data_IF_087640270622
#
_entry.id   IF_087640270622
#
_cell.length_a   1.000
_cell.length_b   1.000
_cell.length_c   1.000
_cell.angle_alpha   90.00
_cell.angle_beta   90.00
_cell.angle_gamma   90.00
#
_symmetry.space_group_name_H-M   'P 1'
#
loop_
_entity.id
_entity.type
_entity.pdbx_description
1 polymer ?
#
# COMPACT_ATOMS: atom_id res chain seq x y z
N UNK A 1 -21.93 5.26 -34.03
CA UNK A 1 -21.44 6.33 -33.71
C UNK A 1 -20.63 5.76 -32.60
N UNK A 2 -19.57 5.60 -32.63
CA UNK A 2 -18.50 5.23 -31.52
C UNK A 2 -17.85 6.91 -30.83
N UNK A 3 -18.88 7.04 -29.94
CA UNK A 3 -18.30 8.56 -29.04
C UNK A 3 -16.88 7.89 -28.36
N UNK A 4 -15.46 8.24 -28.98
CA UNK A 4 -14.32 8.75 -28.61
C UNK A 4 -14.83 8.86 -27.13
N UNK A 5 -14.29 8.32 -26.15
CA UNK A 5 -14.31 8.16 -24.36
C UNK A 5 -12.77 9.23 -24.55
N UNK A 6 -13.18 10.17 -24.38
CA UNK A 6 -12.20 11.23 -23.86
C UNK A 6 -11.59 10.58 -22.79
N UNK A 7 -10.09 10.14 -22.87
CA UNK A 7 -9.69 9.39 -21.46
C UNK A 7 -9.48 10.41 -20.47
N UNK A 8 -10.44 10.56 -19.44
CA UNK A 8 -10.66 11.13 -18.10
C UNK A 8 -9.62 10.59 -17.38
N UNK A 9 -8.56 11.51 -16.71
CA UNK A 9 -7.76 11.97 -16.23
C UNK A 9 -7.92 10.72 -15.05
N UNK A 10 -6.75 9.72 -14.77
CA UNK A 10 -7.33 8.51 -14.01
C UNK A 10 -7.62 10.06 -12.57
N UNK A 11 -8.30 8.94 -11.75
CA UNK A 11 -8.73 9.69 -9.98
C UNK A 11 -8.39 8.30 -9.40
N UNK A 12 -7.83 8.75 -8.12
CA UNK A 12 -7.44 7.86 -7.01
C UNK A 12 -8.28 8.11 -6.21
N UNK A 13 -9.11 7.37 -5.55
CA UNK A 13 -9.66 7.79 -3.88
C UNK A 13 -8.47 6.71 -3.09
N UNK A 14 -8.49 8.11 -2.14
CA UNK A 14 -7.41 8.01 -0.49
C UNK A 14 -7.82 8.44 0.65
N UNK A 15 -7.81 7.97 2.03
CA UNK A 15 -8.26 8.74 2.97
C UNK A 15 -6.51 8.55 3.87
N UNK A 16 -6.70 9.70 4.81
CA UNK A 16 -5.59 10.39 5.61
C UNK A 16 -5.92 10.06 6.46
N UNK A 17 -5.12 10.14 7.63
CA UNK A 17 -5.01 10.42 9.53
C UNK A 17 -4.32 11.04 9.65
N UNK A 18 -4.01 11.57 10.82
CA UNK A 18 -3.24 12.90 11.98
C UNK A 18 -2.45 11.54 12.62
N UNK A 19 -2.95 10.40 12.93
CA UNK A 19 -2.11 9.08 13.82
C UNK A 19 -2.72 8.36 13.63
N UNK A 20 -1.99 7.00 14.35
CA UNK A 20 -2.49 5.63 14.37
C UNK A 20 -3.36 5.52 14.87
N UNK A 21 -3.84 6.27 15.86
CA UNK A 21 -5.52 6.18 16.82
C UNK A 21 -6.14 6.81 16.36
N UNK A 22 -6.44 7.63 14.88
CA UNK A 22 -7.76 7.82 14.49
C UNK A 22 -8.34 7.13 13.82
N UNK A 23 -9.48 7.01 14.08
CA UNK A 23 -10.72 6.30 13.38
C UNK A 23 -11.88 6.81 12.22
N UNK A 24 -11.56 7.79 11.94
CA UNK A 24 -11.92 9.02 11.33
C UNK A 24 -11.40 9.03 9.64
N UNK A 25 -11.65 8.64 8.65
CA UNK A 25 -10.84 8.88 7.70
C UNK A 25 -11.32 10.07 7.09
N UNK A 26 -9.99 11.06 6.56
CA UNK A 26 -10.39 12.06 5.85
C UNK A 26 -10.18 11.55 4.30
N UNK A 27 -11.53 11.65 3.70
CA UNK A 27 -11.38 11.22 2.54
C UNK A 27 -10.80 12.17 1.79
N UNK A 28 -10.14 11.93 0.44
CA UNK A 28 -9.48 13.01 -0.48
C UNK A 28 -9.69 12.08 -1.77
N UNK A 29 -9.70 12.42 -3.16
CA UNK A 29 -9.44 11.98 -4.38
C UNK A 29 -8.82 12.92 -5.48
N UNK A 30 -7.66 11.87 -5.40
CA UNK A 30 -6.47 13.04 -6.35
C UNK A 30 -6.11 12.10 -7.44
N UNK A 31 -5.33 13.59 -8.68
CA UNK A 31 -5.03 12.98 -9.85
C UNK A 31 -4.07 11.82 -9.54
N UNK A 32 -2.95 11.40 -10.47
CA UNK A 32 -2.03 10.81 -10.70
C UNK A 32 -0.21 11.41 -10.34
N UNK A 33 -0.84 12.84 -11.15
CA UNK A 33 0.44 13.93 -10.43
C UNK A 33 0.12 13.71 -9.07
N UNK A 34 -0.78 13.95 -8.25
CA UNK A 34 -0.79 14.56 -7.29
C UNK A 34 -0.83 13.22 -6.13
N UNK A 35 -1.36 11.97 -6.46
CA UNK A 35 -0.19 10.83 -6.08
C UNK A 35 0.68 10.65 -5.61
N UNK A 36 1.60 10.68 -7.47
CA UNK A 36 2.83 10.65 -6.85
C UNK A 36 3.68 12.16 -6.36
N UNK A 37 3.16 13.10 -6.05
CA UNK A 37 3.63 14.32 -5.68
C UNK A 37 3.60 14.18 -4.21
N UNK A 38 2.62 13.16 -3.74
CA UNK A 38 2.11 13.16 -1.93
C UNK A 38 3.38 11.86 -1.66
N UNK A 39 3.63 10.82 -2.81
CA UNK A 39 4.07 10.02 -2.40
C UNK A 39 5.77 9.92 -2.51
N UNK A 40 6.23 10.87 -3.06
CA UNK A 40 7.47 11.80 -3.49
C UNK A 40 8.00 12.55 -2.21
N UNK A 41 6.93 13.13 -2.07
CA UNK A 41 7.20 14.31 -0.46
C UNK A 41 7.55 13.94 0.85
N UNK A 42 8.07 13.76 1.69
CA UNK A 42 8.66 13.58 2.71
C UNK A 42 8.60 14.79 4.03
N UNK A 43 7.70 14.38 4.60
CA UNK A 43 7.34 15.32 5.86
C UNK A 43 8.70 15.53 7.05
N UNK A 44 9.29 16.56 7.22
CA UNK A 44 10.41 16.43 8.03
C UNK A 44 9.67 16.35 9.32
N UNK A 45 10.36 15.76 10.44
CA UNK A 45 9.76 15.36 12.00
C UNK A 45 11.04 15.51 12.63
N UNK A 46 11.81 16.85 12.93
CA UNK A 46 13.01 17.26 13.84
C UNK A 46 12.70 16.73 15.44
N UNK A 47 11.54 17.20 15.87
CA UNK A 47 11.11 17.37 17.20
C UNK A 47 10.89 16.30 17.51
N UNK A 48 10.34 14.95 16.57
CA UNK A 48 9.90 13.68 16.95
C UNK A 48 11.22 12.85 16.98
N UNK A 49 12.47 13.14 15.87
CA UNK A 49 13.92 12.72 15.66
C UNK A 49 14.23 12.79 17.20
N UNK A 50 14.40 14.33 17.65
CA UNK A 50 15.29 14.82 19.32
C UNK A 50 14.57 14.23 20.27
N UNK A 51 13.52 13.65 20.29
CA UNK A 51 12.46 13.40 21.61
C UNK A 51 12.98 11.66 21.12
N UNK A 52 13.17 10.85 20.35
CA UNK A 52 13.23 9.16 19.88
C UNK A 52 15.32 9.57 20.61
N UNK A 53 16.05 10.47 20.24
CA UNK A 53 17.13 10.74 20.36
C UNK A 53 17.30 10.86 22.14
N UNK A 54 17.08 11.89 22.65
CA UNK A 54 17.22 12.20 23.73
C UNK A 54 16.67 10.32 24.62
N UNK A 55 15.95 10.19 24.38
CA UNK A 55 15.37 8.87 25.01
C UNK A 55 16.00 7.68 25.18
N UNK A 56 17.00 7.67 23.81
CA UNK A 56 17.58 6.58 23.90
C UNK A 56 19.39 7.04 24.32
N UNK A 57 19.72 8.25 24.62
CA UNK A 57 20.89 8.35 25.31
C UNK A 57 20.66 8.30 26.98
N UNK A 58 19.41 8.39 27.75
CA UNK A 58 18.90 8.17 28.51
C UNK A 58 18.64 6.78 28.77
N UNK A 59 18.38 5.96 27.76
CA UNK A 59 18.08 4.63 28.01
C UNK A 59 19.90 3.82 28.14
N UNK A 60 20.54 4.46 27.49
CA UNK A 60 22.42 3.77 27.79
C UNK A 60 23.22 4.71 28.62
N UNK A 61 22.65 6.05 29.30
CA UNK A 61 23.31 6.73 30.75
C UNK A 61 22.63 5.62 31.57
N UNK A 62 21.51 5.05 31.75
CA UNK A 62 20.95 4.62 32.70
C UNK A 62 21.40 2.79 32.31
N UNK A 63 22.05 2.28 31.24
CA UNK A 63 22.68 0.98 31.41
C UNK A 63 24.19 1.06 31.78
N UNK A 64 24.55 2.20 31.53
CA UNK A 64 26.00 2.23 32.07
C UNK A 64 25.87 2.52 33.69
N UNK A 65 25.28 3.36 34.42
CA UNK A 65 25.01 3.28 35.76
C UNK A 65 24.61 2.02 36.42
N UNK A 66 23.68 0.93 35.79
CA UNK A 66 23.76 0.00 36.37
C UNK A 66 24.72 -1.07 36.17
N UNK A 67 25.21 -1.17 34.95
CA UNK A 67 26.63 -1.52 34.96
C UNK A 67 27.92 -1.68 36.03
N UNK A 68 27.83 -0.03 36.21
CA UNK A 68 28.68 0.21 37.37
C UNK A 68 28.03 0.20 38.26
N UNK A 69 26.99 -0.37 38.76
CA UNK A 69 26.50 -1.24 40.16
C UNK A 69 25.83 0.06 40.90
N UNK A 70 25.41 0.78 40.05
CA UNK A 70 24.92 2.85 40.28
C UNK A 70 23.25 2.29 40.30
N UNK A 71 22.42 3.42 40.35
CA UNK A 71 20.93 3.07 40.38
C UNK A 71 21.01 3.88 39.06
N UNK A 72 20.33 3.01 37.96
CA UNK A 72 19.48 3.30 36.69
C UNK A 72 18.35 4.57 37.09
N UNK A 73 18.29 5.34 37.70
CA UNK A 73 17.40 5.79 37.86
C UNK A 73 15.80 5.73 37.43
N UNK A 74 14.84 6.92 38.20
CA UNK A 74 13.50 6.70 37.39
C UNK A 74 12.92 5.35 37.95
N UNK A 75 11.72 5.74 37.60
CA UNK A 75 10.64 4.06 37.72
C UNK A 75 10.64 3.32 36.26
N UNK A 76 11.38 3.84 35.03
CA UNK A 76 10.83 3.84 33.52
C UNK A 76 12.49 2.90 33.37
N UNK A 77 12.98 3.24 34.16
CA UNK A 77 14.84 2.85 33.68
C UNK A 77 15.08 1.89 34.87
N UNK A 78 14.62 1.42 36.19
CA UNK A 78 14.50 0.61 36.52
C UNK A 78 14.27 -0.46 36.53
N UNK A 79 13.70 -1.51 35.56
CA UNK A 79 13.17 -2.27 34.45
C UNK A 79 14.53 -2.75 34.30
N UNK A 80 15.48 -2.13 33.78
CA UNK A 80 17.19 -2.70 33.93
C UNK A 80 17.65 -3.81 35.19
N UNK A 81 17.68 -2.81 35.57
CA UNK A 81 17.83 -3.34 37.56
C UNK A 81 17.07 -4.40 37.82
N UNK A 82 16.09 -4.40 37.58
CA UNK A 82 14.95 -5.19 38.06
C UNK A 82 15.03 -6.55 37.32
N UNK A 83 15.08 -6.56 35.82
CA UNK A 83 15.40 -7.92 34.81
C UNK A 83 17.07 -8.22 35.97
N UNK A 84 17.65 -7.42 35.70
CA UNK A 84 18.99 -7.90 36.13
C UNK A 84 19.61 -8.43 37.58
N UNK A 85 18.75 -8.24 38.70
CA UNK A 85 18.63 -9.00 39.90
C UNK A 85 17.74 -10.35 39.61
N UNK A 86 16.65 -10.86 38.44
CA UNK A 86 16.70 -11.83 38.22
C UNK A 86 17.04 -13.01 37.22
N UNK A 87 17.74 -12.14 36.43
CA UNK A 87 18.26 -13.23 35.45
C UNK A 87 20.12 -12.42 35.08
N UNK A 88 20.26 -11.82 35.52
CA UNK A 88 22.10 -11.13 35.50
C UNK A 88 21.73 -10.41 34.10
N UNK A 89 23.36 -10.24 33.80
CA UNK A 89 23.34 -8.95 32.82
C UNK A 89 22.67 -9.40 31.43
N UNK A 90 22.31 -11.01 30.92
CA UNK A 90 21.36 -10.86 29.65
C UNK A 90 20.18 -10.65 29.85
N UNK A 91 19.38 -10.68 30.94
CA UNK A 91 17.98 -10.38 31.49
C UNK A 91 18.08 -8.58 31.40
N UNK A 92 19.20 -7.90 31.98
CA UNK A 92 18.74 -6.69 31.88
C UNK A 92 19.26 -6.08 30.97
N UNK A 93 20.16 -6.60 29.56
CA UNK A 93 20.04 -6.25 28.06
C UNK A 93 19.27 -6.30 27.70
N UNK A 94 18.37 -7.37 27.97
CA UNK A 94 17.60 -7.75 26.54
C UNK A 94 16.11 -6.50 27.12
N UNK A 95 15.94 -5.91 28.53
CA UNK A 95 15.13 -5.29 29.33
C UNK A 95 15.97 -3.96 28.43
N UNK A 96 17.31 -3.17 28.24
CA UNK A 96 17.49 -1.91 27.74
C UNK A 96 16.86 -2.20 26.39
N UNK A 97 17.61 -3.50 25.40
CA UNK A 97 16.94 -3.57 24.09
C UNK A 97 15.26 -3.57 23.72
N UNK A 98 14.77 -4.14 25.01
CA UNK A 98 13.13 -3.72 25.17
C UNK A 98 12.71 -2.10 25.16
N UNK A 99 13.32 -1.78 25.52
CA UNK A 99 13.32 0.07 25.94
C UNK A 99 13.72 0.98 24.97
N UNK A 100 14.62 0.26 24.44
CA UNK A 100 15.24 0.62 22.77
C UNK A 100 14.02 0.98 21.59
N UNK A 101 13.49 -0.29 21.68
CA UNK A 101 12.72 -0.82 20.54
C UNK A 101 11.18 0.29 21.06
N UNK A 102 10.79 0.46 22.27
CA UNK A 102 9.58 1.02 22.37
C UNK A 102 10.07 2.65 22.45
N UNK A 103 11.57 3.24 22.37
CA UNK A 103 11.72 4.51 22.39
C UNK A 103 11.51 4.61 20.76
N UNK A 104 12.15 3.81 19.64
CA UNK A 104 12.35 3.99 18.32
C UNK A 104 10.81 3.89 18.06
N UNK A 105 9.81 2.89 18.51
CA UNK A 105 8.35 2.75 18.29
C UNK A 105 7.95 4.31 18.27
N UNK A 106 7.96 4.93 18.95
CA UNK A 106 7.48 6.35 18.72
C UNK A 106 6.85 7.23 17.39
N UNK A 107 8.21 6.58 16.52
CA UNK A 107 7.57 6.87 15.22
C UNK A 107 6.03 6.06 14.42
N UNK A 108 5.73 5.37 14.89
CA UNK A 108 4.83 4.70 14.79
C UNK A 108 3.31 4.93 15.12
N UNK A 109 3.78 5.88 16.45
CA UNK A 109 2.17 6.63 16.77
C UNK A 109 2.59 8.34 16.53
N UNK A 110 3.45 8.97 15.75
CA UNK A 110 3.43 10.06 15.80
C UNK A 110 3.52 10.29 14.24
N UNK A 111 3.77 9.60 13.45
CA UNK A 111 3.42 9.56 11.88
C UNK A 111 2.36 9.53 11.14
N UNK A 112 2.12 10.72 10.11
CA UNK A 112 0.65 10.96 9.33
C UNK A 112 0.48 9.72 8.48
N UNK A 113 -0.75 9.21 8.24
CA UNK A 113 -0.92 8.06 7.75
C UNK A 113 -1.58 8.42 7.01
N UNK A 114 -1.72 7.61 5.77
CA UNK A 114 -2.60 7.45 4.23
C UNK A 114 -3.33 5.72 4.05
N UNK A 115 -4.07 5.71 3.31
CA UNK A 115 -4.99 4.57 2.53
C UNK A 115 -5.00 4.89 1.41
N UNK A 116 -4.46 3.57 0.30
CA UNK A 116 -4.86 3.83 -0.67
C UNK A 116 -6.57 4.27 -0.74
N UNK A 117 -7.42 3.39 0.07
CA UNK A 117 -8.97 2.94 0.02
C UNK A 117 -10.10 4.22 0.02
N UNK A 118 -10.72 4.07 -0.56
CA UNK A 118 -12.39 5.01 -0.68
C UNK A 118 -13.10 4.51 0.90
N UNK A 119 -13.19 5.11 1.74
CA UNK A 119 -14.16 5.05 2.81
C UNK A 119 -15.50 5.05 2.25
N UNK A 120 -16.54 4.59 3.01
CA UNK A 120 -18.21 4.88 3.37
C UNK A 120 -18.23 6.23 4.13
N UNK A 121 -18.79 7.23 3.16
CA UNK A 121 -19.42 8.66 4.33
C UNK A 121 -19.77 8.09 5.70
N UNK A 122 -19.02 8.98 6.51
CA UNK A 122 -19.05 8.73 7.85
C UNK A 122 -18.86 7.75 8.84
N UNK A 123 -18.05 6.33 7.72
CA UNK A 123 -17.19 4.99 8.14
C UNK A 123 -16.03 5.61 9.28
N UNK A 124 -15.75 3.99 9.59
CA UNK A 124 -14.64 3.90 10.23
C UNK A 124 -13.30 3.27 9.85
N UNK A 125 -11.97 3.69 10.23
CA UNK A 125 -10.52 3.02 9.99
C UNK A 125 -10.28 1.41 10.25
N UNK A 126 -11.53 0.33 9.48
CA UNK A 126 -11.76 -0.71 9.28
C UNK A 126 -12.21 -1.58 7.95
N UNK A 127 -12.30 -2.83 8.04
CA UNK A 127 -12.28 -3.10 6.38
C UNK A 127 -13.92 -3.29 5.87
N UNK A 128 -14.92 -2.97 6.68
CA UNK A 128 -16.35 -3.09 6.97
C UNK A 128 -16.84 -1.77 5.99
N UNK A 129 -15.92 -0.53 6.30
CA UNK A 129 -16.12 0.62 6.04
C UNK A 129 -15.39 0.73 4.60
N UNK A 130 -14.62 0.18 3.98
CA UNK A 130 -13.80 0.27 2.42
C UNK A 130 -14.94 -0.22 1.36
N UNK A 131 -15.09 0.90 0.52
CA UNK A 131 -15.81 0.62 -1.06
C UNK A 131 -15.12 0.02 -1.92
N UNK A 132 -13.65 0.45 -1.76
CA UNK A 132 -12.86 0.19 -3.07
C UNK A 132 -11.34 0.97 -3.07
N UNK A 133 -10.45 -0.10 -3.47
CA UNK A 133 -8.99 0.36 -3.43
C UNK A 133 -8.59 0.74 -4.58
N UNK A 134 -7.52 2.14 -4.49
CA UNK A 134 -7.40 2.83 -5.81
C UNK A 134 -5.82 2.34 -6.14
N UNK A 135 -4.64 2.19 -5.15
CA UNK A 135 -3.44 1.52 -5.17
C UNK A 135 -3.10 0.32 -4.70
N UNK A 136 -2.20 -0.48 -4.88
CA UNK A 136 -1.61 -1.64 -4.75
C UNK A 136 -0.48 -1.16 -3.86
N UNK A 137 0.36 -1.26 -2.37
CA UNK A 137 0.86 -0.81 -1.78
C UNK A 137 1.76 -1.85 -1.19
N UNK A 138 3.12 -2.39 -1.73
CA UNK A 138 4.03 -3.37 -0.95
C UNK A 138 5.11 -2.63 -0.35
N UNK A 139 5.33 -2.86 1.01
CA UNK A 139 6.14 -2.63 2.15
C UNK A 139 6.93 -3.60 2.07
N UNK A 140 8.50 -3.36 1.64
CA UNK A 140 9.68 -3.94 2.19
C UNK A 140 10.69 -3.73 3.16
N UNK A 141 10.64 -4.52 3.97
CA UNK A 141 10.94 -4.25 5.51
C UNK A 141 12.80 -5.45 5.45
N UNK A 142 12.95 -6.25 4.43
CA UNK A 142 14.32 -7.08 4.59
C UNK A 142 15.53 -6.72 4.08
N UNK A 143 15.59 -5.24 3.32
CA UNK A 143 16.68 -4.75 3.33
C UNK A 143 16.75 -4.69 1.18
N UNK A 144 16.12 -5.37 0.62
CA UNK A 144 15.76 -5.03 -0.73
C UNK A 144 16.10 -3.75 -1.20
N UNK A 145 17.01 -3.75 -2.19
CA UNK A 145 17.13 -2.08 -2.70
C UNK A 145 16.08 -1.58 -3.36
N UNK A 146 15.53 -0.31 -3.53
CA UNK A 146 14.91 0.56 -4.49
C UNK A 146 15.24 0.00 -5.82
N UNK A 147 16.10 -0.06 -6.21
CA UNK A 147 16.27 -0.33 -7.56
C UNK A 147 15.16 -2.05 -8.00
N UNK A 148 15.88 -2.76 -7.20
CA UNK A 148 16.18 -4.12 -6.99
C UNK A 148 14.35 -4.07 -7.43
N UNK A 149 13.47 -3.42 -5.82
CA UNK A 149 12.19 -3.75 -5.38
C UNK A 149 11.47 -3.03 -6.80
N UNK A 150 12.02 -2.35 -7.69
CA UNK A 150 11.28 -1.30 -9.01
C UNK A 150 11.41 -2.72 -10.30
N UNK A 151 12.49 -3.05 -10.13
CA UNK A 151 13.05 -4.26 -11.26
C UNK A 151 11.82 -5.21 -11.93
N UNK A 152 11.38 -5.91 -10.79
CA UNK A 152 10.10 -6.76 -10.92
C UNK A 152 8.99 -6.38 -11.07
N UNK A 153 8.56 -4.87 -10.85
CA UNK A 153 7.36 -4.21 -11.46
C UNK A 153 7.31 -3.37 -12.74
N UNK A 154 8.76 -3.48 -13.35
CA UNK A 154 8.96 -2.47 -14.36
C UNK A 154 7.75 -2.41 -15.40
N UNK A 155 6.85 -3.10 -15.77
CA UNK A 155 6.41 -3.27 -16.37
C UNK A 155 5.33 -2.16 -16.50
N UNK A 156 4.93 -1.77 -15.05
CA UNK A 156 4.23 -1.19 -14.36
C UNK A 156 4.21 0.12 -14.05
N UNK A 157 3.35 1.41 -13.95
CA UNK A 157 3.52 2.92 -13.55
C UNK A 157 3.96 2.49 -11.88
N UNK A 158 4.79 2.73 -11.32
CA UNK A 158 4.41 2.62 -9.89
C UNK A 158 5.97 3.74 -9.58
N UNK A 159 5.91 3.67 -8.15
CA UNK A 159 6.37 5.21 -7.36
C UNK A 159 7.06 3.98 -6.22
N UNK A 160 8.07 4.63 -5.96
CA UNK A 160 9.05 4.15 -5.24
C UNK A 160 9.18 5.10 -3.85
N UNK A 161 9.14 4.85 -2.78
CA UNK A 161 9.71 6.00 -1.69
C UNK A 161 10.39 4.99 -0.04
N UNK A 162 11.34 5.56 0.05
CA UNK A 162 12.24 4.64 1.49
C UNK A 162 11.29 5.30 2.75
N UNK A 163 11.02 4.72 3.44
CA UNK A 163 10.48 4.52 5.11
C UNK A 163 11.10 5.21 6.25
N UNK A 164 10.60 5.85 6.85
CA UNK A 164 11.01 6.61 8.31
C UNK A 164 12.33 5.50 9.09
N UNK A 165 12.63 4.21 8.70
CA UNK A 165 13.26 3.64 9.43
C UNK A 165 14.54 3.09 8.44
N UNK A 166 14.52 3.41 6.88
CA UNK A 166 15.81 3.26 6.27
C UNK A 166 16.84 3.80 6.71
N UNK A 167 18.00 2.69 6.23
CA UNK A 167 18.95 3.11 6.52
C UNK A 167 19.76 2.37 5.20
N UNK A 168 21.45 3.17 4.61
CA UNK A 168 22.02 2.51 3.18
C UNK A 168 22.22 1.17 3.50
N UNK A 169 22.65 1.06 4.94
CA UNK A 169 22.78 -0.55 5.07
C UNK A 169 21.81 -1.64 5.31
N UNK A 170 20.49 -0.89 5.79
CA UNK A 170 19.23 -1.80 6.06
C UNK A 170 17.74 -0.92 5.37
N UNK A 171 17.94 -1.24 3.97
CA UNK A 171 16.95 -0.45 3.19
C UNK A 171 15.38 -1.00 3.72
N UNK A 172 14.13 0.23 3.33
CA UNK A 172 12.77 -0.18 4.26
C UNK A 172 12.48 1.06 3.01
N UNK A 173 11.28 0.38 2.71
CA UNK A 173 10.42 1.32 1.14
C UNK A 173 9.44 0.56 1.38
N UNK A 174 8.73 1.39 0.39
CA UNK A 174 7.37 1.12 -0.30
C UNK A 174 7.71 1.40 -1.82
N UNK A 175 6.84 0.59 -2.58
CA UNK A 175 6.23 0.70 -3.75
C UNK A 175 4.88 0.43 -4.00
N UNK A 176 4.59 1.68 -4.35
CA UNK A 176 3.01 1.87 -4.89
C UNK A 176 2.60 1.89 -6.49
N UNK A 177 1.36 1.15 -6.63
CA UNK A 177 0.95 0.61 -8.29
C UNK A 177 -0.29 1.58 -7.89
N UNK A 178 -0.55 2.41 -8.37
CA UNK A 178 -2.07 2.96 -8.58
C UNK A 178 -2.53 2.10 -9.75
N UNK A 179 -3.96 1.72 -9.76
CA UNK A 179 -4.78 1.07 -10.56
C UNK A 179 -5.23 1.46 -11.36
N UNK A 180 -5.33 1.31 -12.63
CA UNK A 180 -6.40 1.71 -13.93
C UNK A 180 -7.61 1.42 -13.83
N UNK A 181 -8.52 0.66 -12.68
CA UNK A 181 -9.60 0.73 -12.21
C UNK A 181 -9.37 0.33 -10.58
N UNK A 182 -10.26 1.12 -9.96
CA UNK A 182 -10.43 0.89 -8.46
C UNK A 182 -10.45 -0.69 -8.06
N UNK A 183 -10.27 -1.57 -7.23
CA UNK A 183 -11.03 -2.95 -6.96
C UNK A 183 -12.07 -2.86 -5.72
N UNK A 184 -13.15 -3.52 -5.81
CA UNK A 184 -13.95 -3.50 -4.48
C UNK A 184 -13.48 -4.05 -3.49
N UNK A 185 -13.62 -3.68 -2.50
CA UNK A 185 -13.45 -4.45 -1.27
C UNK A 185 -13.30 -6.05 -0.92
N UNK A 186 -14.44 -6.24 -1.10
CA UNK A 186 -14.34 -7.65 -0.78
C UNK A 186 -13.36 -8.57 -2.39
N UNK A 187 -13.39 -7.97 -3.56
CA UNK A 187 -11.89 -8.59 -4.65
C UNK A 187 -10.84 -8.35 -4.03
N UNK A 188 -9.99 -7.64 -3.21
CA UNK A 188 -8.64 -6.74 -2.81
C UNK A 188 -7.88 -8.13 -2.04
N UNK A 189 -8.35 -9.04 -1.45
CA UNK A 189 -7.35 -10.35 -0.88
C UNK A 189 -6.43 -10.85 -2.30
N UNK A 190 -7.18 -10.93 -3.12
CA UNK A 190 -6.78 -11.44 -4.61
C UNK A 190 -5.82 -11.05 -5.21
N UNK A 191 -5.82 -9.89 -5.37
CA UNK A 191 -5.26 -9.02 -6.00
C UNK A 191 -3.47 -9.03 -4.79
N UNK A 192 -3.97 -8.48 -3.83
CA UNK A 192 -3.07 -8.88 -3.22
C UNK A 192 -2.05 -9.83 -3.11
N UNK A 193 -2.70 -11.53 -2.86
CA UNK A 193 -2.12 -12.27 -2.62
C UNK A 193 -1.44 -12.54 -4.33
N UNK A 194 -1.86 -12.24 -5.70
CA UNK A 194 -1.20 -12.45 -6.32
C UNK A 194 0.27 -11.69 -6.25
N UNK A 195 0.07 -10.36 -5.68
CA UNK A 195 1.51 -9.28 -5.51
C UNK A 195 2.70 -10.23 -4.39
N UNK A 196 1.83 -10.93 -3.49
CA UNK A 196 2.50 -11.35 -2.34
C UNK A 196 3.45 -12.51 -2.99
N UNK A 197 2.97 -13.33 -3.92
CA UNK A 197 3.40 -14.30 -4.48
C UNK A 197 4.50 -13.97 -5.67
N UNK A 198 4.06 -12.68 -6.35
CA UNK A 198 5.29 -12.25 -7.75
C UNK A 198 6.34 -11.95 -6.58
N UNK A 199 6.42 -11.56 -5.00
CA UNK A 199 7.58 -11.00 -4.59
C UNK A 199 7.93 -11.95 -3.61
N UNK A 200 7.97 -13.33 -3.68
CA UNK A 200 8.22 -14.60 -3.37
C UNK A 200 7.81 -14.23 -1.43
N UNK A 201 6.93 -13.40 -1.57
CA UNK A 201 6.67 -13.43 -0.27
C UNK A 201 7.45 -12.17 1.10
N UNK A 202 8.16 -11.66 0.51
CA UNK A 202 8.85 -10.56 0.89
C UNK A 202 8.10 -9.19 1.50
N UNK A 203 6.91 -9.31 0.71
CA UNK A 203 6.31 -8.46 1.58
C UNK A 203 5.38 -8.32 2.73
N UNK A 204 5.17 -7.70 3.37
CA UNK A 204 4.38 -7.60 4.76
C UNK A 204 3.24 -8.17 4.70
N UNK A 205 3.51 -9.85 5.28
CA UNK A 205 1.53 -9.99 5.12
C UNK A 205 0.58 -9.28 6.11
N UNK A 206 0.79 -8.35 7.36
CA UNK A 206 0.12 -7.51 8.05
C UNK A 206 -0.45 -6.71 6.75
N UNK A 207 -0.90 -6.71 6.04
CA UNK A 207 -0.61 -5.49 5.05
C UNK A 207 -2.01 -6.03 3.98
N UNK A 208 -2.25 -7.06 4.22
CA UNK A 208 -3.30 -7.74 2.97
C UNK A 208 -4.54 -7.48 3.00
N UNK A 209 -4.87 -6.32 4.40
CA UNK A 209 -6.39 -6.04 4.25
C UNK A 209 -7.11 -4.52 3.45
N UNK A 210 -7.77 -4.76 3.02
CA UNK A 210 -8.56 -3.22 2.31
C UNK A 210 -8.34 -1.95 2.67
N UNK A 211 -8.21 -2.02 4.52
CA UNK A 211 -8.61 -0.81 5.14
C UNK A 211 -6.86 -0.79 5.49
N UNK A 212 -5.96 -1.49 4.51
CA UNK A 212 -4.38 -0.98 5.22
C UNK A 212 -4.03 0.46 5.16
N UNK A 213 -3.73 0.69 6.42
CA UNK A 213 -2.68 1.96 6.32
C UNK A 213 -0.91 2.35 6.67
N UNK A 214 -0.77 3.39 5.84
CA UNK A 214 0.71 3.00 5.65
C UNK A 214 1.10 4.66 6.09
N UNK A 215 2.09 4.73 6.44
CA UNK A 215 2.82 6.16 7.17
C UNK A 215 2.96 6.92 5.57
N UNK A 216 2.25 8.37 5.78
CA UNK A 216 3.08 9.26 4.45
C UNK A 216 4.92 9.57 4.90
N UNK A 217 5.37 9.62 3.71
CA UNK A 217 6.42 9.35 3.63
C UNK A 217 7.10 10.86 4.37
N UNK A 218 8.26 10.40 5.22
CA UNK A 218 8.63 11.16 6.48
C UNK A 218 10.08 10.67 6.88
N UNK A 219 10.73 11.99 7.30
CA UNK A 219 12.60 12.03 7.55
C UNK A 219 12.38 12.50 8.99
N UNK A 220 13.61 12.19 9.07
CA UNK A 220 13.74 13.06 11.20
C UNK A 220 14.57 14.29 10.63
N UNK A 221 15.09 14.27 9.79
CA UNK A 221 15.89 15.58 9.55
C UNK A 221 16.35 15.87 8.16
N UNK A 222 16.73 16.94 7.38
CA UNK A 222 16.30 17.47 6.19
C UNK A 222 17.92 16.57 5.24
N UNK A 223 18.85 16.14 6.06
CA UNK A 223 19.84 15.53 5.02
C UNK A 223 20.52 14.10 5.25
N UNK A 224 18.83 13.63 6.12
CA UNK A 224 18.57 12.23 6.60
C UNK A 224 18.37 11.35 5.24
N UNK A 225 19.73 10.47 4.84
CA UNK A 225 19.44 9.13 3.70
C UNK A 225 18.00 9.25 3.33
N UNK A 226 17.48 9.53 1.96
CA UNK A 226 16.06 9.05 1.32
C UNK A 226 16.51 8.97 0.02
N UNK A 227 15.28 7.87 -0.13
CA UNK A 227 15.70 8.24 -1.83
C UNK A 227 13.27 8.02 -1.95
N UNK A 228 13.33 8.73 -3.95
CA UNK A 228 12.07 8.23 -4.06
C UNK A 228 11.94 8.59 -5.03
N UNK A 229 12.04 7.98 -6.26
CA UNK A 229 11.56 8.20 -7.47
C UNK A 229 9.97 7.28 -8.15
N UNK A 230 10.12 7.51 -9.65
CA UNK A 230 8.94 7.00 -10.08
C UNK A 230 9.46 6.36 -11.53
N UNK A 231 8.79 5.61 -11.94
CA UNK A 231 8.70 4.58 -12.78
C UNK A 231 7.62 4.73 -13.73
N UNK A 232 7.71 4.79 -15.49
CA UNK A 232 7.20 5.05 -15.73
C UNK A 232 6.35 3.86 -16.59
N UNK A 233 5.24 3.69 -16.89
CA UNK A 233 4.53 2.77 -17.76
C UNK A 233 3.47 2.64 -17.64
N UNK A 234 2.75 1.53 -17.89
CA UNK A 234 0.74 1.06 -17.78
C UNK A 234 0.35 1.36 -16.80
N UNK A 235 -0.56 1.98 -16.29
CA UNK A 235 -1.63 1.83 -14.93
C UNK A 235 -1.74 0.31 -14.60
N UNK A 236 -1.44 -0.46 -13.60
CA UNK A 236 -1.81 -2.07 -13.48
C UNK A 236 -3.59 -2.04 -13.45
N UNK A 237 -3.94 -3.24 -14.42
CA UNK A 237 -5.12 -3.43 -14.58
C UNK A 237 -5.30 -4.82 -13.91
N UNK A 238 -5.95 -4.72 -12.82
CA UNK A 238 -5.78 -5.72 -12.08
C UNK A 238 -7.03 -7.31 -13.17
N UNK A 239 -8.25 -6.01 -13.89
CA UNK A 239 -8.96 -7.09 -14.81
C UNK A 239 -7.98 -7.26 -16.09
N UNK A 240 -7.05 -6.43 -16.33
CA UNK A 240 -6.05 -7.56 -17.53
C UNK A 240 -5.45 -8.10 -17.02
N UNK A 241 -4.95 -8.63 -15.92
CA UNK A 241 -4.65 -9.57 -15.39
C UNK A 241 -5.25 -10.48 -14.55
N UNK A 242 -6.46 -10.40 -14.80
CA UNK A 242 -7.31 -11.37 -14.42
C UNK A 242 -7.51 -11.62 -13.02
N UNK A 243 -6.96 -10.56 -12.44
CA UNK A 243 -7.47 -11.02 -10.92
C UNK A 243 -9.04 -10.44 -10.22
N UNK A 244 -9.50 -9.72 -11.00
CA UNK A 244 -11.24 -9.41 -10.66
C UNK A 244 -11.70 -9.18 -12.09
N UNK A 245 -13.24 -9.77 -12.02
CA UNK A 245 -14.26 -9.84 -13.18
C UNK A 245 -14.57 -8.32 -13.52
N UNK A 246 -14.61 -7.32 -12.47
CA UNK A 246 -16.06 -6.31 -12.57
C UNK A 246 -14.76 -5.41 -11.72
N UNK A 247 -14.49 -4.39 -12.18
CA UNK A 247 -13.85 -3.25 -11.61
C UNK A 247 -14.94 -2.33 -10.53
N UNK A 248 -14.10 -2.02 -9.77
CA UNK A 248 -15.25 -1.19 -8.75
C UNK A 248 -15.38 0.36 -9.31
N UNK A 249 -16.95 1.46 -9.15
CA UNK A 249 -17.10 2.54 -9.62
C UNK A 249 -16.22 3.62 -9.12
N UNK A 250 -15.59 4.67 -10.58
CA UNK A 250 -14.57 5.40 -9.92
C UNK A 250 -15.04 6.28 -8.80
N UNK A 251 -14.16 6.46 -8.50
CA UNK A 251 -14.10 7.55 -7.35
C UNK A 251 -14.80 8.62 -7.28
N UNK A 252 -15.80 8.84 -5.92
CA UNK A 252 -16.64 10.22 -6.49
C UNK A 252 -15.81 11.46 -6.69
N UNK A 253 -16.61 12.63 -6.98
CA UNK A 253 -15.91 13.80 -6.84
C UNK A 253 -16.19 14.15 -5.17
N UNK A 254 -15.11 14.60 -4.77
CA UNK A 254 -15.07 15.09 -3.42
C UNK A 254 -13.96 16.38 -3.50
N UNK A 255 -14.28 17.62 -2.88
CA UNK A 255 -13.57 18.71 -2.68
C UNK A 255 -12.80 18.12 -2.44
N UNK A 256 -11.33 19.09 -2.74
CA UNK A 256 -10.27 19.22 -1.94
C UNK A 256 -10.14 19.67 -0.58
N UNK A 257 -9.35 19.06 0.54
CA UNK A 257 -9.24 19.52 1.34
C UNK A 257 -7.86 20.58 1.93
N UNK A 258 -8.65 21.95 2.21
CA UNK A 258 -7.96 23.32 3.18
C UNK A 258 -6.71 22.86 3.41
N UNK A 259 -6.12 21.88 4.20
CA UNK A 259 -5.16 21.36 4.79
C UNK A 259 -4.48 20.08 4.39
N UNK A 260 -4.32 19.39 3.89
CA UNK A 260 -3.65 18.44 3.89
C UNK A 260 -2.40 17.56 3.51
N UNK A 261 -2.41 16.80 4.54
CA UNK A 261 -0.97 16.30 4.83
C UNK A 261 -0.46 15.87 3.80
N UNK A 262 -0.97 14.64 2.91
CA UNK A 262 -1.02 14.41 1.93
C UNK A 262 -0.58 14.99 0.27
N UNK A 263 -1.48 16.10 0.34
CA UNK A 263 -1.32 17.29 -0.98
C UNK A 263 -0.07 18.02 -0.35
N UNK A 264 0.33 18.00 0.85
CA UNK A 264 1.30 19.34 1.35
C UNK A 264 0.99 20.24 1.13
N UNK A 265 -0.41 20.62 1.68
CA UNK A 265 -1.12 21.95 1.86
C UNK A 265 -0.92 22.34 2.99
N UNK A 266 -1.03 21.47 4.37
CA UNK A 266 -0.74 21.89 5.57
C UNK A 266 0.45 22.77 5.96
N UNK A 267 -0.22 23.96 6.37
CA UNK A 267 0.75 25.00 6.58
C UNK A 267 1.72 24.56 8.07
N UNK A 268 1.36 24.08 8.90
CA UNK A 268 2.05 23.61 10.31
C UNK A 268 3.23 22.34 9.57
N UNK A 269 3.24 21.93 8.51
CA UNK A 269 4.06 21.00 8.10
C UNK A 269 4.91 21.11 7.48
N UNK A 270 6.30 20.90 7.57
CA UNK A 270 7.42 21.18 6.76
C UNK A 270 7.84 20.13 6.03
N UNK A 271 7.90 20.13 4.67
CA UNK A 271 7.87 19.08 4.03
C UNK A 271 9.11 19.04 2.91
N UNK A 272 9.86 18.23 2.33
CA UNK A 272 10.66 18.15 1.25
C UNK A 272 10.31 17.72 0.09
N UNK A 273 9.97 18.05 -0.87
CA UNK A 273 9.77 17.41 -2.45
C UNK A 273 11.00 16.62 -2.86
N UNK A 274 10.81 15.68 -3.02
CA UNK A 274 11.83 14.81 -4.27
C UNK A 274 11.77 15.47 -5.79
N UNK A 275 13.43 15.71 -6.22
CA UNK A 275 12.96 15.88 -7.69
C UNK A 275 12.36 15.08 -8.53
N UNK A 276 11.43 15.61 -9.05
CA UNK A 276 10.92 14.40 -9.93
C UNK A 276 10.23 14.89 -11.69
N UNK A 277 10.59 14.05 -12.04
CA UNK A 277 10.58 14.31 -14.03
C UNK A 277 9.01 14.06 -14.04
N UNK A 278 7.79 14.42 -14.36
CA UNK A 278 6.61 14.71 -14.53
C UNK A 278 6.59 13.20 -15.50
N UNK A 279 6.42 12.36 -15.51
CA UNK A 279 6.15 10.85 -16.31
C UNK A 279 4.18 11.08 -16.21
N UNK A 280 3.79 10.97 -17.70
CA UNK A 280 2.59 10.32 -17.63
C UNK A 280 2.51 9.01 -17.84
N UNK A 281 1.36 8.12 -17.57
CA UNK A 281 1.09 6.75 -17.37
C UNK A 281 0.48 6.83 -19.05
N UNK A 282 1.33 5.62 -19.40
CA UNK A 282 1.23 4.85 -20.63
C UNK A 282 0.36 4.49 -20.73
N UNK A 283 -0.94 4.16 -21.94
CA UNK A 283 -1.79 3.47 -22.27
C UNK A 283 -1.69 1.95 -21.64
N UNK A 284 -2.79 1.88 -21.00
CA UNK A 284 -2.83 0.48 -20.67
C UNK A 284 -3.88 -0.43 -21.66
N UNK A 285 -2.66 -1.50 -22.06
CA UNK A 285 -2.59 -2.23 -23.25
C UNK A 285 -3.99 -2.96 -23.18
N UNK A 286 -5.71 -2.84 -23.57
CA UNK A 286 -6.90 -3.47 -23.51
C UNK A 286 -6.92 -5.07 -24.17
N UNK A 287 -6.46 -6.02 -23.76
CA UNK A 287 -5.97 -7.41 -24.50
C UNK A 287 -7.28 -7.27 -25.01
N UNK A 288 -8.43 -6.95 -25.69
CA UNK A 288 -9.54 -7.29 -26.53
C UNK A 288 -9.18 -8.39 -26.39
N UNK A 289 -10.18 -9.86 -25.22
CA UNK A 289 -10.03 -10.98 -25.56
C UNK A 289 -11.26 -11.17 -27.23
N UNK A 290 -10.70 -11.27 -28.16
CA UNK A 290 -11.44 -11.77 -29.42
C UNK A 290 -11.57 -13.70 -29.08
N UNK A 291 -11.89 -13.63 -27.90
CA UNK A 291 -12.97 -15.10 -27.79
C UNK A 291 -14.75 -14.78 -28.70
N UNK A 292 -14.63 -14.47 -30.00
CA UNK A 292 -15.36 -14.60 -31.11
C UNK A 292 -15.91 -16.16 -30.64
N UNK A 293 -16.85 -15.99 -29.70
CA UNK A 293 -17.92 -17.55 -29.48
C UNK A 293 -19.09 -17.88 -30.79
N UNK A 294 -19.21 -16.33 -31.14
CA UNK A 294 -19.87 -16.03 -32.22
C UNK A 294 -19.43 -15.68 -33.62
N UNK A 295 -19.00 -17.11 -34.64
CA UNK A 295 -18.61 -16.23 -35.76
C UNK A 295 -19.34 -15.46 -36.45
N UNK A 296 -18.96 -14.92 -37.94
CA UNK A 296 -20.09 -14.54 -38.64
C UNK A 296 -21.24 -14.95 -38.78
N UNK A 297 -22.52 -14.36 -38.38
CA UNK A 297 -23.61 -14.55 -39.05
C UNK A 297 -23.95 -15.66 -40.20
N UNK A 298 -24.16 -16.95 -40.34
CA UNK A 298 -24.25 -17.35 -41.28
C UNK A 298 -25.44 -16.93 -42.61
N UNK A 299 -24.65 -16.31 -43.65
CA UNK A 299 -25.81 -15.88 -45.07
C UNK A 299 -26.61 -17.06 -45.33
N UNK A 300 -28.06 -16.70 -44.93
CA UNK A 300 -29.11 -17.14 -45.37
C UNK A 300 -28.84 -17.64 -46.41
N UNK A 301 -28.95 -19.34 -46.70
CA UNK A 301 -28.74 -20.44 -47.70
C UNK A 301 -30.21 -20.05 -48.51
N UNK A 302 -30.18 -19.90 -49.86
CA UNK A 302 -31.21 -20.21 -50.38
C UNK A 302 -31.81 -21.70 -50.43
N UNK A 303 -32.85 -22.00 -50.14
CA UNK A 303 -33.81 -23.50 -50.37
C UNK A 303 -33.45 -23.89 -51.40
N UNK A 304 -33.42 -25.53 -51.01
CA UNK A 304 -34.62 -26.25 -51.86
C UNK A 304 -34.80 -27.23 -50.87
N UNK A 305 -36.39 -27.28 -50.88
CA UNK A 305 -37.21 -28.33 -50.81
C UNK A 305 -36.82 -29.99 -50.09
N UNK A 306 -37.48 -29.83 -49.15
CA UNK A 306 -38.42 -31.56 -49.08
C UNK A 306 -37.62 -32.75 -49.20
N UNK A 307 -37.54 -33.64 -48.18
CA UNK A 307 -38.09 -34.81 -48.01
C UNK A 307 -37.87 -35.98 -46.55
N UNK A 308 -38.52 -36.91 -46.54
CA UNK A 308 -38.87 -37.50 -45.47
C UNK A 308 -38.00 -37.91 -44.53
N UNK A 309 -38.28 -38.85 -43.49
CA UNK A 309 -37.87 -39.95 -42.82
C UNK A 309 -36.79 -39.88 -41.75
N UNK A 310 -36.70 -39.73 -40.04
CA UNK A 310 -37.59 -40.73 -39.60
C UNK A 310 -37.06 -41.60 -38.50
N UNK A 311 -37.22 -41.80 -37.52
CA UNK A 311 -35.83 -42.56 -36.51
C UNK A 311 -35.90 -41.44 -35.49
N UNK A 312 -36.74 -41.98 -34.00
CA UNK A 312 -36.49 -42.06 -32.88
C UNK A 312 -35.24 -42.90 -32.78
N UNK A 313 -34.37 -41.72 -31.29
CA UNK A 313 -33.97 -42.78 -30.40
C UNK A 313 -33.18 -41.54 -28.92
N UNK A 314 -34.09 -41.88 -27.79
CA UNK A 314 -33.91 -41.82 -26.71
C UNK A 314 -32.44 -42.09 -26.03
N UNK A 315 -31.86 -41.08 -25.95
CA UNK A 315 -31.00 -41.97 -24.31
C UNK A 315 -30.57 -40.92 -23.49
N UNK A 316 -31.20 -40.84 -22.25
CA UNK A 316 -30.76 -40.38 -21.13
C UNK A 316 -29.47 -41.14 -20.75
N UNK A 317 -28.51 -40.36 -19.93
CA UNK A 317 -27.65 -40.94 -19.20
C UNK A 317 -26.98 -39.57 -18.14
N UNK A 318 -28.05 -39.47 -16.83
CA UNK A 318 -27.40 -39.37 -15.57
C UNK A 318 -26.25 -40.13 -14.70
N UNK A 319 -25.74 -39.02 -14.16
CA UNK A 319 -24.93 -39.63 -12.97
C UNK A 319 -23.28 -39.62 -13.12
N UNK A 320 -22.99 -39.70 -11.39
CA UNK A 320 -21.36 -40.30 -11.24
C UNK A 320 -20.32 -39.80 -11.43
N UNK A 321 -19.66 -38.52 -10.45
CA UNK A 321 -19.11 -39.11 -9.55
C UNK A 321 -18.48 -38.20 -8.36
N UNK A 322 -18.68 -38.72 -7.25
CA UNK A 322 -18.38 -37.61 -5.89
C UNK A 322 -16.90 -37.85 -5.73
N UNK A 323 -16.52 -36.66 -4.82
CA UNK A 323 -14.91 -36.84 -3.78
C UNK A 323 -13.68 -36.19 -4.13
N UNK A 324 -13.29 -35.34 -3.64
CA UNK A 324 -12.79 -35.23 -2.75
C UNK A 324 -11.89 -33.72 -1.95
#
# INVERSE_FOLDING_TARGET
MNITRMDAEPRFAIATFMRVFDVEPKRDVVTLDELTAGLTRFIVKPKLHRAITRDLERIDAAWDAWKAGENPGGRRYGIIARAGRRGGEAAAREAMEGLCKKAKGRAKTDLRLWSPALFTEGGRRDSDHVVSVSCLVLDFDSGVTPQEASSDWARWYHIVHTTWSHRPGKPKLRLCLPLAHPVRAEDWRAVWEWAAERTGMTADPALKSAAATFALPATPYPDAPREAFVHGGALLSPMAEGLVLVPADPPPSIPAQEASHFRGTDPTERTLDMPRTPVKALPTEVVASAFDLFGPPDRPADGPTNESSGGENERSWDDEFDLF
#
